data_IF_779358677735
#
_entry.id   IF_779358677735
#
_cell.length_a   1.000
_cell.length_b   1.000
_cell.length_c   1.000
_cell.angle_alpha   90.00
_cell.angle_beta   90.00
_cell.angle_gamma   90.00
#
_symmetry.space_group_name_H-M   'P 1'
#
loop_
_entity.id
_entity.type
_entity.pdbx_description
1 polymer ?
#
# COMPACT_ATOMS: atom_id res chain seq x y z
N UNK A 1 -27.21 16.18 21.07
CA UNK A 1 -27.21 14.60 21.26
C UNK A 1 -25.86 14.24 20.48
N UNK A 2 -24.66 14.32 21.16
CA UNK A 2 -23.19 13.92 20.07
C UNK A 2 -23.34 12.37 20.56
N UNK A 3 -23.11 11.70 18.90
CA UNK A 3 -22.94 10.53 18.35
C UNK A 3 -21.80 10.10 19.58
N UNK A 4 -22.38 8.97 20.22
CA UNK A 4 -21.11 8.21 20.73
C UNK A 4 -19.95 7.45 19.56
N UNK A 5 -18.75 8.17 19.74
CA UNK A 5 -17.89 7.73 18.96
C UNK A 5 -17.31 6.37 19.30
N UNK A 6 -17.89 5.65 18.67
CA UNK A 6 -17.46 3.63 19.06
C UNK A 6 -15.26 3.75 18.97
N UNK A 7 -14.97 3.69 19.63
CA UNK A 7 -13.46 3.62 19.51
C UNK A 7 -12.93 2.11 19.30
N UNK A 8 -13.31 1.59 18.47
CA UNK A 8 -13.07 0.55 18.07
C UNK A 8 -13.18 0.35 16.61
N UNK A 9 -13.19 1.20 15.85
CA UNK A 9 -13.55 1.89 14.27
C UNK A 9 -12.01 1.49 13.76
N UNK A 10 -11.55 0.28 13.43
CA UNK A 10 -10.13 0.50 12.38
C UNK A 10 -9.94 0.80 10.99
N UNK A 11 -9.32 1.90 10.97
CA UNK A 11 -9.05 2.13 9.28
C UNK A 11 -7.28 1.92 8.84
N UNK A 12 -7.47 1.51 7.79
CA UNK A 12 -6.38 1.24 6.94
C UNK A 12 -5.66 2.28 6.80
N UNK A 13 -4.29 2.64 7.27
CA UNK A 13 -3.00 3.76 6.63
C UNK A 13 -2.56 2.94 5.34
N UNK A 14 -3.01 4.04 4.01
CA UNK A 14 -2.47 3.66 2.83
C UNK A 14 -0.89 4.40 3.05
N UNK A 15 -0.43 5.58 3.46
CA UNK A 15 1.02 5.54 3.11
C UNK A 15 1.14 6.92 4.43
N UNK A 16 2.61 6.95 4.57
CA UNK A 16 3.09 7.92 5.35
C UNK A 16 4.19 8.79 4.58
N UNK A 17 3.66 10.03 4.29
CA UNK A 17 4.58 10.60 3.73
C UNK A 17 5.23 11.90 4.87
N UNK A 18 6.12 11.56 4.43
CA UNK A 18 7.24 12.59 5.73
C UNK A 18 7.55 13.87 4.50
N UNK A 19 7.84 14.97 5.48
CA UNK A 19 8.68 15.77 4.83
C UNK A 19 7.54 16.92 3.66
N UNK A 20 6.04 16.65 3.86
CA UNK A 20 4.91 17.27 3.42
C UNK A 20 5.41 18.49 3.10
N UNK A 21 5.39 19.29 2.16
CA UNK A 21 5.27 21.00 2.55
C UNK A 21 4.25 21.59 1.59
N UNK A 22 3.25 20.91 1.02
CA UNK A 22 2.06 21.14 0.11
C UNK A 22 0.62 20.89 0.98
N UNK A 23 0.98 20.48 1.97
CA UNK A 23 -0.45 20.28 2.83
C UNK A 23 -0.67 20.93 3.97
N UNK A 24 -0.08 22.17 4.09
CA UNK A 24 -0.34 23.09 4.97
C UNK A 24 1.17 23.55 5.41
N UNK A 25 0.55 24.78 6.37
CA UNK A 25 2.23 25.36 6.55
C UNK A 25 3.36 24.77 7.21
N UNK A 26 4.39 24.78 6.90
CA UNK A 26 5.78 24.36 7.70
C UNK A 26 5.99 23.10 6.78
N UNK A 27 7.00 22.10 7.64
CA UNK A 27 7.14 20.63 7.02
C UNK A 27 6.49 19.69 7.53
N UNK A 28 5.54 18.82 7.45
CA UNK A 28 4.39 18.02 7.97
C UNK A 28 5.29 16.60 7.41
N UNK A 29 4.00 15.57 8.50
CA UNK A 29 4.30 14.66 8.13
C UNK A 29 2.48 14.18 7.98
N UNK A 30 2.14 13.47 6.77
CA UNK A 30 1.29 13.25 6.38
C UNK A 30 0.36 11.92 6.28
N UNK A 31 -0.74 11.40 6.88
CA UNK A 31 -0.73 10.22 7.44
C UNK A 31 -2.17 10.41 6.37
N UNK A 32 -1.91 9.04 5.23
CA UNK A 32 -3.07 9.07 4.11
C UNK A 32 -3.87 7.70 4.88
N UNK A 33 -5.37 7.84 4.74
CA UNK A 33 -5.84 6.60 5.35
C UNK A 33 -7.15 6.10 3.72
N UNK A 34 -7.17 5.06 3.92
CA UNK A 34 -8.04 4.01 2.83
C UNK A 34 -9.40 4.44 2.93
N UNK A 35 -10.35 4.16 2.03
CA UNK A 35 -11.57 4.31 2.11
C UNK A 35 -11.88 5.73 1.52
N UNK A 36 -11.32 6.63 0.84
CA UNK A 36 -12.00 7.68 0.44
C UNK A 36 -13.01 8.01 -0.21
N UNK A 37 -14.05 7.86 -0.27
CA UNK A 37 -15.45 8.01 -0.33
C UNK A 37 -15.72 9.19 -1.89
N UNK A 38 -14.92 9.48 -2.37
CA UNK A 38 -14.63 10.14 -3.37
C UNK A 38 -14.47 9.45 -4.89
N UNK A 39 -15.57 9.79 -6.45
CA UNK A 39 -15.32 8.92 -7.28
C UNK A 39 -14.68 10.41 -8.19
N UNK A 40 -13.46 10.99 -7.85
CA UNK A 40 -13.00 12.18 -9.01
C UNK A 40 -12.49 11.87 -9.86
N UNK A 41 -12.91 12.47 -11.52
CA UNK A 41 -12.39 12.12 -13.08
C UNK A 41 -10.98 11.83 -13.10
N UNK A 42 -10.50 12.62 -11.86
CA UNK A 42 -8.89 12.53 -11.64
C UNK A 42 -8.52 12.44 -10.59
N UNK A 43 -8.22 11.11 -9.63
CA UNK A 43 -7.76 11.03 -8.78
C UNK A 43 -6.61 11.26 -8.16
N UNK A 44 -6.00 12.12 -7.34
CA UNK A 44 -4.83 12.49 -6.71
C UNK A 44 -3.96 11.37 -6.85
N UNK A 45 -5.06 10.58 -5.15
CA UNK A 45 -4.41 9.18 -4.77
C UNK A 45 -5.44 8.06 -5.17
N UNK A 46 -5.28 7.09 -6.10
CA UNK A 46 -6.46 6.49 -6.27
C UNK A 46 -6.19 5.14 -5.53
N UNK A 47 -4.87 5.03 -4.85
CA UNK A 47 -4.94 4.11 -3.90
C UNK A 47 -5.59 4.30 -2.58
N UNK A 48 -6.12 5.05 -2.63
CA UNK A 48 -6.93 5.53 -1.01
C UNK A 48 -8.25 5.43 -0.86
N UNK A 49 -8.86 4.80 -2.52
CA UNK A 49 -10.41 4.51 -2.70
C UNK A 49 -10.59 2.96 -1.90
N UNK A 50 -9.93 2.52 -2.66
CA UNK A 50 -10.76 0.55 -2.03
C UNK A 50 -10.81 0.66 -0.53
N UNK A 51 -11.24 0.09 0.54
CA UNK A 51 -10.91 -0.14 1.93
C UNK A 51 -10.33 -1.18 2.43
N UNK A 52 -10.18 -1.93 1.42
CA UNK A 52 -9.00 -3.32 1.64
C UNK A 52 -7.91 -3.22 1.60
N UNK A 53 -6.74 -3.88 2.25
CA UNK A 53 -5.42 -3.78 2.23
C UNK A 53 -4.93 -4.62 0.18
N UNK A 54 -4.14 -3.53 -0.28
CA UNK A 54 -4.07 -3.72 -1.48
C UNK A 54 -2.50 -4.38 -1.84
N UNK A 55 -2.34 -5.02 -2.57
CA UNK A 55 -0.39 -5.09 -3.13
C UNK A 55 -0.05 -3.70 -3.76
N UNK A 56 1.19 -3.53 -3.55
CA UNK A 56 2.34 -2.35 -4.17
C UNK A 56 3.11 -3.11 -4.74
N UNK A 57 3.79 -3.05 -5.58
CA UNK A 57 5.02 -3.10 -6.21
C UNK A 57 5.77 -2.44 -6.45
N UNK A 58 7.30 -2.34 -5.52
CA UNK A 58 8.12 -1.63 -5.65
C UNK A 58 9.27 -2.24 -6.55
N UNK A 59 9.37 -2.08 -7.30
CA UNK A 59 10.44 -2.53 -8.55
C UNK A 59 11.81 -2.36 -7.76
N UNK A 60 12.29 -1.15 -7.22
CA UNK A 60 13.17 -0.84 -7.11
C UNK A 60 13.76 -1.56 -5.55
N UNK A 61 12.69 -1.83 -4.79
CA UNK A 61 13.06 -2.78 -3.65
C UNK A 61 12.63 -4.19 -3.55
N UNK A 62 12.44 -4.43 -4.70
CA UNK A 62 12.16 -6.13 -5.13
C UNK A 62 13.64 -6.70 -4.83
N UNK A 63 13.58 -7.73 -4.21
CA UNK A 63 14.83 -8.76 -4.32
C UNK A 63 14.70 -9.52 -5.12
N UNK A 64 13.71 -9.74 -6.16
CA UNK A 64 13.60 -10.81 -7.24
C UNK A 64 13.52 -12.19 -6.42
N UNK A 65 12.75 -12.41 -5.25
CA UNK A 65 12.70 -13.54 -4.58
C UNK A 65 11.73 -14.19 -4.78
N UNK A 66 11.09 -14.09 -5.60
CA UNK A 66 9.61 -14.26 -6.59
C UNK A 66 8.44 -14.87 -5.50
N UNK A 67 8.63 -14.92 -4.21
CA UNK A 67 7.99 -15.39 -2.76
C UNK A 67 6.53 -15.39 -3.26
N UNK A 68 5.91 -14.12 -4.01
CA UNK A 68 4.52 -13.72 -4.33
C UNK A 68 4.15 -14.27 -5.65
N UNK A 69 4.83 -14.88 -6.27
CA UNK A 69 4.44 -15.63 -7.59
C UNK A 69 3.83 -16.97 -7.16
N UNK A 70 4.60 -17.54 -6.02
CA UNK A 70 4.45 -18.91 -5.55
C UNK A 70 3.19 -18.83 -4.93
N UNK A 71 3.19 -17.54 -4.38
CA UNK A 71 1.61 -18.15 -3.38
C UNK A 71 0.39 -17.06 -4.26
N UNK A 72 0.27 -16.74 -5.41
CA UNK A 72 -0.74 -16.08 -6.10
C UNK A 72 -1.80 -16.91 -6.76
N UNK A 73 -3.34 -17.15 -6.40
CA UNK A 73 -3.99 -17.64 -6.75
C UNK A 73 -4.39 -17.98 -7.82
N UNK A 74 -3.89 -16.73 -8.43
CA UNK A 74 -4.44 -16.23 -10.05
C UNK A 74 -3.32 -16.72 -10.83
N UNK A 75 -2.62 -16.83 -10.43
CA UNK A 75 -0.61 -17.03 -10.97
C UNK A 75 -0.70 -15.59 -11.99
N UNK A 76 -1.06 -14.67 -11.54
CA UNK A 76 -0.98 -13.50 -12.31
C UNK A 76 0.65 -12.72 -12.01
N UNK A 77 1.62 -13.11 -11.25
CA UNK A 77 3.00 -12.60 -11.24
C UNK A 77 4.07 -13.32 -12.31
N UNK A 78 4.31 -13.12 -13.11
CA UNK A 78 5.37 -13.55 -14.11
C UNK A 78 7.07 -13.55 -13.03
N UNK A 79 7.40 -14.35 -12.87
CA UNK A 79 8.87 -14.34 -11.64
C UNK A 79 9.87 -13.57 -12.63
N UNK A 80 11.00 -12.88 -12.06
CA UNK A 80 12.09 -12.52 -12.44
C UNK A 80 13.26 -13.73 -13.06
N UNK A 81 13.50 -13.94 -14.86
CA UNK A 81 13.85 -14.82 -15.10
C UNK A 81 15.24 -15.58 -14.09
N UNK A 82 15.63 -15.44 -12.91
CA UNK A 82 17.10 -15.36 -12.03
C UNK A 82 16.50 -16.88 -11.54
N UNK A 83 17.48 -17.80 -11.67
CA UNK A 83 17.15 -18.96 -10.92
C UNK A 83 16.43 -18.95 -9.79
N UNK A 84 15.16 -19.13 -9.38
CA UNK A 84 14.13 -19.39 -8.18
C UNK A 84 15.62 -19.99 -7.02
N UNK A 85 15.77 -21.35 -7.37
CA UNK A 85 16.27 -22.39 -6.79
C UNK A 85 17.36 -22.08 -5.86
N UNK A 86 18.45 -20.74 -5.66
CA UNK A 86 19.71 -21.07 -5.52
C UNK A 86 19.79 -19.97 -4.32
N UNK A 87 18.57 -19.06 -3.82
CA UNK A 87 18.36 -18.24 -2.63
C UNK A 87 18.01 -18.96 -1.07
N UNK A 88 18.61 -19.13 -0.33
CA UNK A 88 18.30 -19.36 0.52
C UNK A 88 17.07 -18.77 1.55
N UNK A 89 16.43 -19.84 1.87
CA UNK A 89 15.52 -19.62 2.76
C UNK A 89 15.54 -18.50 3.74
N UNK A 90 14.80 -17.76 3.65
CA UNK A 90 15.18 -16.44 4.40
C UNK A 90 13.89 -15.00 4.31
N UNK A 91 15.10 -14.65 3.33
CA UNK A 91 14.80 -12.93 3.46
C UNK A 91 14.48 -12.65 2.22
N UNK A 92 13.02 -12.80 1.79
CA UNK A 92 12.60 -11.69 1.50
C UNK A 92 12.31 -10.73 2.43
#
# INVERSE_FOLDING_TARGET
MTPAINSDIKHLVGNIQRFSVNDGPGIRTSVFLKGCPLNCAWCHNPENIHTYQEFFHYEDKCTKCGACAQVCPENAIIPPRVRYKEKPSGNC
#
